data_IF_943614927031
#
_entry.id   IF_943614927031
#
_cell.length_a   1.000
_cell.length_b   1.000
_cell.length_c   1.000
_cell.angle_alpha   90.00
_cell.angle_beta   90.00
_cell.angle_gamma   90.00
#
_symmetry.space_group_name_H-M   'P 1'
#
loop_
_entity.id
_entity.type
_entity.pdbx_description
1 polymer ?
#
# COMPACT_ATOMS: atom_id res chain seq x y z
N UNK A 1 6.50 -25.38 18.61
CA UNK A 1 6.71 -24.80 17.27
C UNK A 1 6.71 -23.28 18.28
N UNK A 2 6.27 -22.38 19.37
CA UNK A 2 6.49 -21.43 19.99
C UNK A 2 8.37 -20.64 19.51
N UNK A 3 9.06 -21.75 19.65
CA UNK A 3 10.42 -21.53 20.11
C UNK A 3 10.99 -21.83 18.86
N UNK A 4 10.35 -21.96 17.88
CA UNK A 4 11.17 -21.89 16.68
C UNK A 4 12.13 -20.84 15.95
N UNK A 5 13.03 -20.74 15.71
CA UNK A 5 13.84 -19.86 14.89
C UNK A 5 14.16 -19.81 13.54
N UNK A 6 13.55 -19.54 12.44
CA UNK A 6 14.13 -19.89 10.93
C UNK A 6 15.06 -19.10 10.89
N UNK A 7 16.14 -19.13 10.00
CA UNK A 7 17.44 -18.74 9.46
C UNK A 7 18.07 -17.76 10.47
N UNK A 8 18.10 -18.08 11.58
CA UNK A 8 18.17 -16.82 12.62
C UNK A 8 19.87 -15.62 12.53
N UNK A 9 20.44 -16.22 10.94
CA UNK A 9 21.60 -15.37 11.24
C UNK A 9 21.44 -14.34 9.98
N UNK A 10 20.03 -15.11 9.18
CA UNK A 10 20.17 -14.07 7.91
C UNK A 10 19.70 -13.05 8.36
N UNK A 11 20.17 -12.20 7.06
CA UNK A 11 19.56 -10.50 6.96
C UNK A 11 19.03 -10.46 5.89
N UNK A 12 18.41 -9.38 6.19
CA UNK A 12 17.20 -9.53 4.50
C UNK A 12 16.50 -7.72 4.55
N UNK A 13 16.72 -6.89 3.49
CA UNK A 13 15.79 -5.49 3.43
C UNK A 13 14.55 -6.09 2.74
N UNK A 14 13.73 -6.06 3.15
CA UNK A 14 11.96 -5.93 2.33
C UNK A 14 11.96 -5.38 1.21
N UNK A 15 12.38 -3.70 1.75
CA UNK A 15 11.76 -2.82 0.89
C UNK A 15 12.69 -2.99 -0.61
N UNK A 16 14.36 -3.38 -0.20
CA UNK A 16 15.13 -3.62 -1.53
C UNK A 16 14.53 -4.94 -2.24
N UNK A 17 14.55 -5.73 -1.54
CA UNK A 17 13.75 -7.20 -2.61
C UNK A 17 12.60 -6.70 -3.51
N UNK A 18 11.42 -5.59 -2.62
CA UNK A 18 10.71 -5.26 -3.70
C UNK A 18 11.02 -4.44 -4.88
N UNK A 19 12.15 -3.61 -4.75
CA UNK A 19 12.70 -2.36 -5.57
C UNK A 19 13.66 -3.32 -6.86
N UNK A 20 14.10 -4.32 -5.96
CA UNK A 20 15.54 -5.06 -7.17
C UNK A 20 15.80 -6.29 -6.91
N UNK A 21 14.52 -7.26 -6.66
CA UNK A 21 13.84 -8.18 -6.23
C UNK A 21 13.88 -9.00 -7.78
N UNK A 22 14.60 -10.05 -8.13
CA UNK A 22 14.25 -11.10 -9.74
C UNK A 22 14.96 -10.44 -10.73
N UNK A 23 14.62 -10.83 -11.85
CA UNK A 23 14.79 -10.03 -13.24
C UNK A 23 13.75 -9.05 -13.32
N UNK A 24 14.51 -7.82 -13.20
CA UNK A 24 14.04 -6.76 -13.65
C UNK A 24 13.07 -6.70 -14.73
N UNK A 25 12.36 -5.87 -15.58
CA UNK A 25 11.74 -5.11 -16.39
C UNK A 25 13.19 -3.93 -16.82
N UNK A 26 13.24 -3.23 -17.81
CA UNK A 26 13.35 -1.89 -17.72
C UNK A 26 13.36 -1.04 -16.69
N UNK A 27 14.69 -0.20 -16.31
CA UNK A 27 14.23 0.74 -15.55
C UNK A 27 13.19 1.78 -15.49
N UNK A 28 13.04 2.14 -16.74
CA UNK A 28 11.34 2.87 -17.54
C UNK A 28 10.15 2.16 -17.77
N UNK A 29 10.02 0.82 -17.62
CA UNK A 29 9.36 -0.12 -17.50
C UNK A 29 7.67 0.84 -16.73
N UNK A 30 6.96 0.25 -16.29
CA UNK A 30 5.80 0.26 -15.65
C UNK A 30 6.16 -0.51 -14.42
N UNK A 31 6.82 0.00 -13.15
CA UNK A 31 6.09 -0.91 -12.03
C UNK A 31 4.65 -1.10 -11.47
N UNK A 32 4.42 0.15 -11.41
CA UNK A 32 2.52 0.44 -10.69
C UNK A 32 1.98 1.07 -11.94
N UNK A 33 0.93 0.50 -12.11
CA UNK A 33 -0.15 1.25 -12.87
C UNK A 33 -1.28 1.20 -11.77
N UNK A 34 -1.83 2.36 -12.05
CA UNK A 34 -3.22 2.93 -11.05
C UNK A 34 -4.16 3.50 -11.96
N UNK A 35 -5.12 3.05 -11.24
CA UNK A 35 -6.77 3.77 -12.09
C UNK A 35 -7.79 4.10 -10.78
N UNK A 36 -8.66 5.42 -10.86
CA UNK A 36 -9.76 5.79 -10.49
C UNK A 36 -10.73 5.23 -10.79
N UNK A 37 -11.83 4.80 -10.31
CA UNK A 37 -13.27 4.91 -11.39
C UNK A 37 -13.46 6.02 -11.67
N UNK A 38 -13.41 7.30 -12.16
CA UNK A 38 -13.39 8.52 -12.60
C UNK A 38 -12.56 8.19 -14.06
N UNK A 39 -11.85 7.53 -14.29
CA UNK A 39 -10.99 7.65 -15.48
C UNK A 39 -9.12 7.84 -15.50
N UNK A 40 -9.35 8.46 -14.14
CA UNK A 40 -7.75 9.05 -14.23
C UNK A 40 -6.98 7.95 -13.98
N UNK A 41 -5.91 7.90 -15.02
CA UNK A 41 -4.58 6.59 -14.67
C UNK A 41 -3.06 7.49 -14.72
N UNK A 42 -2.72 7.02 -13.97
CA UNK A 42 -1.01 6.81 -13.42
C UNK A 42 -0.05 6.08 -13.78
N UNK A 43 0.71 6.52 -14.07
CA UNK A 43 1.69 4.77 -14.12
C UNK A 43 2.76 5.53 -13.38
N UNK A 44 3.63 4.52 -12.60
CA UNK A 44 5.06 5.20 -12.22
C UNK A 44 6.21 3.86 -12.06
N UNK A 45 6.98 4.12 -13.31
CA UNK A 45 8.19 3.41 -13.13
C UNK A 45 9.05 2.63 -11.98
N UNK A 46 9.57 1.50 -12.40
CA UNK A 46 10.77 1.06 -11.29
C UNK A 46 11.77 2.31 -10.79
N UNK A 47 11.96 3.12 -11.51
CA UNK A 47 13.21 4.41 -11.36
C UNK A 47 12.36 5.45 -10.26
N UNK A 48 11.20 5.96 -10.96
CA UNK A 48 10.31 6.37 -9.83
C UNK A 48 9.90 6.05 -8.62
N UNK A 49 9.09 4.93 -8.67
CA UNK A 49 9.44 3.80 -7.41
C UNK A 49 10.43 4.21 -6.59
N UNK A 50 11.62 3.88 -6.90
CA UNK A 50 12.99 3.56 -6.45
C UNK A 50 13.51 5.28 -5.75
N UNK A 51 13.11 5.87 -6.43
CA UNK A 51 13.63 7.06 -6.28
C UNK A 51 12.57 7.90 -5.02
N UNK A 52 11.04 7.94 -5.09
CA UNK A 52 10.05 8.03 -3.78
C UNK A 52 10.37 7.36 -2.62
N UNK A 53 10.33 5.95 -2.89
CA UNK A 53 10.48 5.33 -1.96
C UNK A 53 11.81 5.81 -0.67
N UNK A 54 13.15 5.71 -1.52
CA UNK A 54 14.22 6.13 -0.94
C UNK A 54 13.75 7.86 -0.26
N UNK A 55 13.31 9.00 -0.80
CA UNK A 55 13.26 10.14 -0.85
C UNK A 55 12.30 10.23 0.22
N UNK A 56 11.06 9.30 0.41
CA UNK A 56 10.27 9.32 1.50
C UNK A 56 10.98 9.05 2.47
N UNK A 57 11.75 7.94 2.75
CA UNK A 57 12.72 7.15 4.29
C UNK A 57 13.29 8.14 4.80
N UNK A 58 14.33 8.68 3.81
CA UNK A 58 15.03 9.52 3.97
C UNK A 58 14.43 11.14 4.61
N UNK A 59 13.34 11.08 4.61
CA UNK A 59 12.37 12.42 5.54
C UNK A 59 12.22 11.67 6.83
N UNK A 60 11.53 10.34 6.48
CA UNK A 60 11.07 9.48 7.75
C UNK A 60 12.35 9.57 8.70
N UNK A 61 13.40 8.87 8.31
CA UNK A 61 14.42 8.62 8.89
C UNK A 61 14.99 10.49 9.64
N UNK A 62 14.32 11.83 8.79
CA UNK A 62 15.03 13.13 9.03
C UNK A 62 14.07 13.23 10.59
N UNK A 63 13.15 12.89 10.03
CA UNK A 63 11.84 13.09 11.31
C UNK A 63 11.84 12.12 12.18
N UNK A 64 13.38 11.65 12.61
CA UNK A 64 13.25 10.39 13.79
C UNK A 64 12.63 8.83 13.98
N UNK A 65 12.32 8.41 12.90
CA UNK A 65 11.82 7.02 12.59
C UNK A 65 13.39 6.33 12.66
N UNK A 66 13.27 5.21 13.60
CA UNK A 66 14.32 4.46 13.52
C UNK A 66 13.74 2.81 13.15
N UNK A 67 14.29 1.84 13.16
CA UNK A 67 13.91 0.59 13.34
C UNK A 67 13.07 0.29 14.53
N UNK A 68 11.89 -0.59 14.02
CA UNK A 68 10.92 -0.94 15.03
C UNK A 68 10.11 0.13 15.65
N UNK A 69 10.07 1.30 15.12
CA UNK A 69 8.82 2.66 15.14
C UNK A 69 7.68 2.44 14.01
N UNK A 70 6.66 3.02 14.65
CA UNK A 70 5.29 2.25 13.18
C UNK A 70 5.25 4.03 12.76
N UNK A 71 4.85 2.91 11.47
CA UNK A 71 4.43 4.03 10.73
C UNK A 71 2.76 3.53 10.29
N UNK A 72 1.76 4.55 10.20
CA UNK A 72 0.99 4.71 10.13
C UNK A 72 0.12 4.83 8.83
N UNK A 73 -0.75 4.16 8.13
CA UNK A 73 -1.08 4.93 6.85
C UNK A 73 -2.42 5.09 6.51
N UNK A 74 -3.41 6.23 6.50
CA UNK A 74 -4.69 6.16 6.29
C UNK A 74 -5.09 6.52 4.88
N UNK A 75 -5.02 5.75 3.63
CA UNK A 75 -5.08 5.60 2.52
C UNK A 75 -5.78 5.28 1.77
N UNK A 76 -5.93 5.72 0.23
CA UNK A 76 -6.69 4.51 -0.37
C UNK A 76 -5.82 3.96 -1.31
N UNK A 77 -6.09 2.84 -1.89
CA UNK A 77 -5.42 2.40 -3.24
C UNK A 77 -4.53 2.92 -4.00
N UNK A 78 -3.92 3.71 -3.68
CA UNK A 78 -2.72 4.48 -4.53
C UNK A 78 -1.73 4.06 -4.69
N UNK A 79 -0.60 4.36 -5.95
CA UNK A 79 1.04 4.28 -5.60
C UNK A 79 1.70 4.88 -4.78
N UNK A 80 1.40 6.21 -3.73
CA UNK A 80 1.83 6.84 -2.58
C UNK A 80 1.89 5.85 -1.69
N UNK A 81 0.86 4.78 -1.31
CA UNK A 81 0.27 4.06 -0.05
C UNK A 81 1.98 2.63 -0.28
N UNK A 82 2.28 2.17 -1.75
CA UNK A 82 2.89 1.39 -1.56
C UNK A 82 4.61 1.71 -1.44
N UNK A 83 4.45 3.52 -2.20
CA UNK A 83 5.45 4.13 -1.93
C UNK A 83 6.05 4.34 0.15
N UNK A 84 4.94 4.68 0.74
CA UNK A 84 4.78 4.28 2.28
C UNK A 84 5.31 3.25 2.30
N UNK A 85 4.75 2.58 2.09
CA UNK A 85 4.89 1.00 2.73
C UNK A 85 6.46 0.47 2.42
N UNK A 86 7.02 1.02 1.28
CA UNK A 86 8.58 0.48 0.82
C UNK A 86 9.40 1.23 1.67
N UNK A 87 9.13 2.93 1.82
CA UNK A 87 9.76 3.78 2.34
C UNK A 87 9.79 3.28 3.57
N UNK A 88 9.14 2.44 4.64
CA UNK A 88 8.92 2.09 6.29
C UNK A 88 10.00 1.27 6.17
N UNK A 89 9.47 0.21 5.08
CA UNK A 89 10.62 -1.01 5.58
C UNK A 89 12.03 -1.10 4.67
N UNK A 90 12.68 0.28 4.07
CA UNK A 90 13.76 0.41 3.76
C UNK A 90 14.46 0.93 5.75
N UNK A 91 13.51 1.70 6.51
CA UNK A 91 13.93 1.51 7.66
C UNK A 91 14.45 0.69 8.26
N UNK A 92 13.62 -0.74 8.08
CA UNK A 92 13.22 -1.34 8.91
C UNK A 92 12.05 -1.26 9.94
N UNK A 93 11.44 -0.15 9.85
CA UNK A 93 9.95 -0.26 10.66
C UNK A 93 9.14 -0.41 10.03
N UNK A 94 8.18 -0.39 11.29
CA UNK A 94 6.93 -1.34 11.21
C UNK A 94 5.79 -0.62 10.39
N UNK A 95 5.59 -1.21 9.75
CA UNK A 95 4.07 -0.47 8.03
C UNK A 95 2.99 -1.08 9.05
N UNK A 96 1.59 0.05 9.05
CA UNK A 96 0.18 -0.70 9.36
C UNK A 96 -0.41 0.44 8.35
N UNK A 97 -1.89 0.15 7.86
CA UNK A 97 -2.88 0.68 7.28
C UNK A 97 -4.35 0.41 7.15
N UNK A 98 -5.37 1.04 6.95
CA UNK A 98 -6.48 1.22 6.91
C UNK A 98 -7.31 1.75 5.80
N UNK A 99 -8.08 1.53 5.13
CA UNK A 99 -8.44 2.13 3.97
C UNK A 99 -9.82 3.51 4.73
N UNK A 100 -9.41 4.76 3.37
CA UNK A 100 -10.21 5.88 4.12
C UNK A 100 -11.33 6.02 4.70
N UNK A 101 -11.89 4.93 4.18
CA UNK A 101 -13.75 4.52 4.40
C UNK A 101 -13.99 4.14 6.29
N UNK A 102 -12.96 3.35 6.86
CA UNK A 102 -12.93 3.63 8.26
C UNK A 102 -13.46 5.31 8.34
N UNK A 103 -14.39 5.21 9.56
CA UNK A 103 -14.68 6.52 11.04
C UNK A 103 -13.48 6.43 11.75
N UNK A 104 -13.37 7.79 12.31
CA UNK A 104 -12.55 8.04 13.27
C UNK A 104 -12.04 7.20 14.78
N UNK A 105 -13.49 6.63 15.35
CA UNK A 105 -13.18 5.46 16.36
C UNK A 105 -12.63 4.06 15.21
N UNK A 106 -12.81 3.78 14.23
CA UNK A 106 -12.21 2.51 13.79
C UNK A 106 -10.66 2.48 13.64
N UNK A 107 -9.99 3.71 13.33
CA UNK A 107 -8.71 4.14 12.47
C UNK A 107 -8.29 4.30 13.95
N UNK A 108 -9.09 5.45 14.84
CA UNK A 108 -7.87 5.27 16.64
C UNK A 108 -8.18 3.72 17.27
N UNK A 109 -9.06 3.01 17.15
CA UNK A 109 -9.66 1.55 17.45
C UNK A 109 -8.02 0.07 16.91
N UNK A 110 -7.09 0.86 15.88
CA UNK A 110 -6.20 0.38 15.16
C UNK A 110 -4.91 0.67 15.35
N UNK A 111 -4.89 2.17 15.17
CA UNK A 111 -3.34 3.42 15.19
C UNK A 111 -3.25 3.60 16.92
N UNK A 112 -3.92 3.44 17.70
CA UNK A 112 -3.95 3.94 19.18
C UNK A 112 -3.58 2.42 19.66
N UNK A 113 -3.76 1.67 19.41
CA UNK A 113 -3.12 0.06 20.34
C UNK A 113 -1.46 -0.30 19.66
N UNK A 114 -1.00 0.76 18.54
CA UNK A 114 0.54 0.29 17.83
C UNK A 114 1.40 1.85 17.97
N UNK A 115 0.47 2.38 19.06
CA UNK A 115 1.53 3.79 18.88
C UNK A 115 2.49 4.34 17.60
N UNK A 116 1.43 4.83 16.60
CA UNK A 116 2.75 5.48 15.59
C UNK A 116 3.40 6.58 15.51
N UNK A 117 4.51 6.46 14.91
CA UNK A 117 5.57 8.07 15.58
C UNK A 117 4.87 8.99 14.01
N UNK A 118 4.31 8.35 12.87
CA UNK A 118 4.13 9.63 11.60
C UNK A 118 2.83 8.53 11.26
N UNK A 119 1.89 9.80 10.86
CA UNK A 119 0.51 8.78 10.23
C UNK A 119 0.72 9.68 8.83
N UNK A 120 0.46 8.87 7.89
CA UNK A 120 0.03 9.25 6.63
C UNK A 120 -1.09 9.21 6.23
N UNK A 121 -2.14 9.99 5.54
CA UNK A 121 -3.06 10.30 5.10
C UNK A 121 -3.55 10.98 3.78
N UNK A 122 -4.62 10.50 3.50
CA UNK A 122 -5.53 11.44 2.10
C UNK A 122 -6.14 12.62 3.25
N UNK A 123 -6.37 13.63 1.93
CA UNK A 123 -6.95 14.40 2.13
C UNK A 123 -8.94 13.99 1.68
N UNK A 124 -8.88 13.18 1.24
CA UNK A 124 -9.93 12.13 0.87
C UNK A 124 -9.81 10.91 0.17
N UNK A 125 -11.08 10.29 -0.99
CA UNK A 125 -11.14 9.73 -1.61
C UNK A 125 -12.54 9.47 -2.45
N UNK A 126 -12.32 9.22 -4.08
CA UNK A 126 -13.54 8.91 -4.96
C UNK A 126 -14.50 7.45 -4.61
N UNK A 127 -15.50 7.47 -3.90
CA UNK A 127 -16.24 6.20 -4.19
C UNK A 127 -17.66 6.15 -4.76
N UNK A 128 -18.30 5.61 -6.07
CA UNK A 128 -19.40 5.78 -6.64
C UNK A 128 -19.67 7.38 -7.27
N UNK A 129 -18.50 7.60 -7.96
CA UNK A 129 -19.04 9.46 -8.38
C UNK A 129 -19.04 10.38 -7.45
N UNK A 130 -18.58 9.87 -5.75
CA UNK A 130 -18.71 10.82 -4.45
C UNK A 130 -17.31 11.29 -4.15
N UNK A 131 -17.15 12.29 -4.05
CA UNK A 131 -15.48 12.93 -3.26
C UNK A 131 -16.38 12.91 -1.74
N UNK A 132 -15.22 11.88 -1.03
CA UNK A 132 -15.41 12.07 0.27
C UNK A 132 -14.20 12.12 0.97
N UNK A 133 -14.37 13.78 1.57
CA UNK A 133 -13.49 14.57 2.51
C UNK A 133 -12.90 14.00 3.84
N UNK A 134 -11.80 14.09 3.80
CA UNK A 134 -11.19 13.12 5.13
C UNK A 134 -10.53 14.21 6.44
N UNK A 135 -10.49 15.85 5.92
CA UNK A 135 -9.65 16.58 6.34
C UNK A 135 -10.02 17.14 7.75
N UNK A 136 -10.87 16.99 8.27
CA UNK A 136 -11.39 17.63 9.53
C UNK A 136 -11.67 16.24 10.36
N UNK A 137 -12.07 14.95 9.81
CA UNK A 137 -12.00 13.38 10.51
C UNK A 137 -10.67 13.47 10.97
N UNK A 138 -9.39 13.53 10.02
CA UNK A 138 -8.01 13.83 9.86
C UNK A 138 -7.64 14.48 11.33
N UNK A 139 -8.43 15.66 11.20
CA UNK A 139 -7.77 16.14 13.00
C UNK A 139 -8.17 15.65 14.46
N UNK A 140 -9.51 15.17 13.81
CA UNK A 140 -10.15 14.46 15.09
C UNK A 140 -8.82 13.34 15.34
N UNK A 141 -8.62 12.46 14.17
CA UNK A 141 -7.74 11.30 14.20
C UNK A 141 -6.43 11.09 14.87
N UNK A 142 -5.82 12.69 14.67
CA UNK A 142 -3.62 13.19 14.69
C UNK A 142 -4.65 13.76 16.45
N UNK A 143 -5.39 14.44 17.22
CA UNK A 143 -5.72 14.72 18.17
C UNK A 143 -6.18 13.43 18.94
N UNK A 144 -6.27 12.37 18.64
CA UNK A 144 -6.58 11.04 19.22
C UNK A 144 -4.86 10.32 19.20
N UNK A 145 -4.09 10.52 18.55
CA UNK A 145 -3.07 9.74 18.63
C UNK A 145 -1.80 10.63 19.22
N UNK A 146 -1.21 10.80 20.54
CA UNK A 146 -0.30 11.73 20.92
C UNK A 146 1.20 11.23 20.36
N UNK A 147 0.92 10.15 19.99
CA UNK A 147 2.65 9.62 19.96
C UNK A 147 3.13 9.95 18.23
N UNK A 148 2.53 10.75 17.74
CA UNK A 148 2.74 11.37 16.46
C UNK A 148 4.02 12.75 16.76
N UNK A 149 4.71 12.28 15.74
CA UNK A 149 5.76 13.44 15.69
C UNK A 149 5.82 14.00 14.45
N UNK A 150 5.16 13.47 13.40
CA UNK A 150 4.71 13.99 11.95
C UNK A 150 3.61 13.92 11.14
N UNK A 151 2.96 14.28 10.56
CA UNK A 151 1.70 14.10 9.54
C UNK A 151 2.55 14.66 8.23
N UNK A 152 1.86 13.36 7.27
CA UNK A 152 2.13 13.59 6.19
C UNK A 152 0.16 13.25 5.05
N UNK A 153 0.12 14.18 4.32
CA UNK A 153 -1.15 14.20 3.73
C UNK A 153 -1.00 14.13 2.10
N UNK A 154 -1.27 12.96 1.45
CA UNK A 154 -1.71 12.90 0.58
C UNK A 154 -3.09 13.43 -0.12
N UNK A 155 -3.09 14.64 -2.09
CA UNK A 155 -3.66 15.48 -2.01
C UNK A 155 -4.46 14.34 -3.02
N UNK A 156 -5.45 13.56 -2.66
CA UNK A 156 -5.77 13.03 -3.76
C UNK A 156 -7.40 13.69 -4.35
N UNK A 157 -8.05 14.24 -3.42
CA UNK A 157 -9.19 15.47 -4.17
C UNK A 157 -8.38 16.46 -4.62
N UNK A 158 -7.33 16.99 -3.99
CA UNK A 158 -6.85 18.90 -4.66
C UNK A 158 -5.45 18.21 -4.39
N UNK A 159 -4.90 18.85 -5.45
CA UNK A 159 -3.24 18.71 -5.23
C UNK A 159 -2.61 20.03 -4.48
N UNK A 160 -3.76 20.39 -3.86
CA UNK A 160 -3.11 21.32 -2.73
C UNK A 160 -4.07 21.23 -1.46
N UNK A 161 -4.15 20.69 -0.52
CA UNK A 161 -5.44 20.32 0.33
C UNK A 161 -4.85 21.41 1.34
N UNK A 162 -5.76 22.09 1.61
CA UNK A 162 -6.07 22.84 3.23
C UNK A 162 -5.63 22.35 4.21
N UNK A 163 -4.69 22.06 4.77
CA UNK A 163 -3.84 21.62 6.26
C UNK A 163 -4.40 22.47 7.02
N UNK A 164 -4.79 23.50 7.56
CA UNK A 164 -5.27 24.52 8.78
C UNK A 164 -5.62 23.53 9.70
N UNK A 165 -6.66 22.92 9.62
CA UNK A 165 -7.11 22.51 10.60
C UNK A 165 -6.64 21.28 11.52
N UNK A 166 -6.06 20.59 10.04
CA UNK A 166 -4.84 19.47 10.93
C UNK A 166 -3.88 20.15 11.56
N UNK A 167 -3.41 21.22 11.28
CA UNK A 167 -1.76 21.77 11.85
C UNK A 167 -2.54 22.18 13.25
N UNK A 168 -3.84 23.22 13.54
CA UNK A 168 -4.47 23.82 14.56
C UNK A 168 -4.54 22.44 15.81
N UNK A 169 -4.85 21.41 15.39
CA UNK A 169 -4.96 20.79 16.44
C UNK A 169 -3.76 19.90 16.76
N UNK A 170 -2.75 20.42 16.72
CA UNK A 170 -1.44 19.33 17.36
C UNK A 170 -0.46 20.51 16.94
N UNK A 171 -0.65 21.50 16.97
CA UNK A 171 0.35 23.39 17.59
C UNK A 171 1.98 23.08 17.29
N UNK A 172 2.80 21.26 17.00
CA UNK A 172 3.82 21.35 17.53
C UNK A 172 4.64 20.70 16.45
N UNK A 173 4.04 19.44 15.97
CA UNK A 173 4.43 18.23 15.05
C UNK A 173 4.14 19.60 13.50
N UNK A 174 5.36 18.78 12.96
CA UNK A 174 4.99 19.23 10.98
C UNK A 174 4.08 18.31 10.29
N UNK A 175 3.39 19.27 9.54
CA UNK A 175 1.96 18.60 9.09
C UNK A 175 2.62 19.08 7.78
N UNK A 176 2.84 18.17 6.45
CA UNK A 176 3.24 18.66 5.13
C UNK A 176 2.32 17.92 4.25
N UNK A 177 1.91 18.13 3.01
CA UNK A 177 2.00 17.57 1.75
C UNK A 177 2.76 16.55 1.31
N UNK A 178 2.43 15.19 0.93
CA UNK A 178 3.12 14.01 0.78
C UNK A 178 4.14 14.36 -0.55
N UNK A 179 3.95 15.54 -1.36
CA UNK A 179 5.38 16.34 -2.46
C UNK A 179 6.51 16.87 -1.70
N UNK A 180 5.76 17.36 -0.65
CA UNK A 180 6.74 17.95 0.40
C UNK A 180 7.45 17.57 1.68
N UNK A 181 7.13 16.18 1.38
CA UNK A 181 8.09 15.15 2.48
C UNK A 181 8.91 14.60 1.51
N UNK A 182 8.27 14.23 0.07
CA UNK A 182 9.37 14.00 -1.02
C UNK A 182 10.29 14.71 -1.47
N UNK A 183 10.36 16.00 -1.30
CA UNK A 183 11.39 16.85 -1.62
C UNK A 183 12.12 17.40 -0.70
N UNK A 184 11.69 17.21 0.20
CA UNK A 184 12.62 17.54 1.86
C UNK A 184 13.33 16.07 1.32
N UNK A 185 12.71 14.86 1.96
CA UNK A 185 13.80 13.93 1.59
C UNK A 185 14.76 13.65 0.16
N UNK A 186 14.65 14.16 -0.85
CA UNK A 186 15.13 14.25 -2.40
C UNK A 186 16.25 15.41 -1.54
N UNK A 187 16.33 16.43 -1.27
CA UNK A 187 17.39 17.36 -0.86
C UNK A 187 18.30 16.22 -0.05
N UNK A 188 17.73 16.00 1.13
CA UNK A 188 18.60 14.94 1.97
C UNK A 188 19.54 13.90 0.90
N UNK A 189 18.97 13.20 0.60
CA UNK A 189 19.71 12.66 -0.50
C UNK A 189 21.05 13.30 -1.53
N UNK A 190 20.73 14.39 -2.32
CA UNK A 190 21.42 14.94 -3.24
C UNK A 190 22.54 15.66 -2.07
N UNK A 191 22.28 15.80 -0.79
CA UNK A 191 23.03 16.33 0.26
C UNK A 191 24.03 15.12 1.07
N UNK A 192 23.87 14.04 0.46
CA UNK A 192 24.71 12.91 1.52
C UNK A 192 24.09 12.90 2.47
N UNK A 193 22.46 13.06 2.72
CA UNK A 193 22.38 12.81 4.14
C UNK A 193 20.95 12.08 4.26
N UNK A 194 20.97 11.26 2.83
CA UNK A 194 20.05 10.12 2.64
C UNK A 194 20.01 8.81 3.10
N UNK A 195 19.23 7.89 3.73
CA UNK A 195 19.68 6.63 4.20
C UNK A 195 20.66 6.00 2.93
N UNK A 196 20.76 4.45 3.73
CA UNK A 196 21.54 3.86 2.89
C UNK A 196 20.00 2.25 2.35
N UNK A 197 19.72 2.71 1.35
CA UNK A 197 18.44 1.70 0.94
C UNK A 197 19.09 0.30 0.72
N UNK A 198 20.37 -0.18 0.69
CA UNK A 198 21.00 -1.03 1.24
C UNK A 198 21.16 -1.75 2.57
N UNK A 199 20.60 -1.27 3.97
CA UNK A 199 20.44 -1.94 4.86
C UNK A 199 19.47 -2.89 4.76
N UNK A 200 20.59 -3.94 5.42
CA UNK A 200 19.91 -5.12 5.75
C UNK A 200 19.45 -4.86 7.79
N UNK A 201 18.52 -6.17 7.76
CA UNK A 201 17.68 -5.96 9.18
C UNK A 201 17.50 -7.90 9.50
N UNK A 202 17.57 -7.93 10.56
CA UNK A 202 16.81 -9.47 10.75
C UNK A 202 15.98 -9.89 10.52
N UNK A 203 15.85 -10.92 9.94
CA UNK A 203 14.86 -12.21 9.34
C UNK A 203 13.79 -12.06 9.91
N UNK A 204 13.39 -12.03 11.36
CA UNK A 204 12.38 -11.69 12.09
C UNK A 204 11.95 -10.51 12.59
N UNK A 205 12.68 -9.11 11.70
CA UNK A 205 12.21 -8.04 11.88
C UNK A 205 10.87 -7.75 11.41
N UNK A 206 10.01 -7.18 12.56
CA UNK A 206 8.35 -6.64 12.20
C UNK A 206 8.03 -5.92 10.89
N UNK A 207 7.60 -6.01 9.99
CA UNK A 207 7.35 -5.56 8.89
C UNK A 207 6.11 -4.72 8.78
N UNK A 208 4.98 -5.35 9.17
CA UNK A 208 3.88 -4.55 9.47
C UNK A 208 2.77 -5.40 10.12
N UNK A 209 1.92 -4.37 10.69
CA UNK A 209 0.75 -4.79 11.43
C UNK A 209 -0.68 -4.87 10.70
N UNK A 210 -1.13 -6.20 10.78
CA UNK A 210 -2.35 -5.93 9.82
C UNK A 210 -3.81 -6.36 10.92
N UNK A 211 -4.61 -6.17 10.68
CA UNK A 211 -6.27 -6.10 11.86
C UNK A 211 -7.21 -7.10 11.92
N UNK A 212 -7.40 -8.25 12.50
CA UNK A 212 -8.71 -9.11 12.44
C UNK A 212 -9.98 -8.32 12.98
N UNK A 213 -10.66 -8.32 12.70
CA UNK A 213 -12.15 -8.51 12.91
C UNK A 213 -12.51 -9.09 14.08
N UNK A 214 -11.97 -8.82 15.32
CA UNK A 214 -12.16 -9.76 16.88
C UNK A 214 -13.63 -9.50 16.83
N UNK A 215 -14.67 -10.93 17.21
CA UNK A 215 -15.28 -11.09 17.48
C UNK A 215 -16.24 -10.68 18.88
N UNK A 216 -15.02 -10.32 19.63
CA UNK A 216 -15.42 -9.94 21.06
C UNK A 216 -14.79 -8.69 21.27
N UNK A 217 -14.72 -7.64 20.49
CA UNK A 217 -14.50 -6.28 20.59
C UNK A 217 -12.98 -5.60 19.56
N UNK A 218 -12.36 -4.55 20.57
CA UNK A 218 -11.41 -3.77 19.65
C UNK A 218 -10.30 -5.03 18.46
N UNK A 219 -10.17 -4.48 17.50
CA UNK A 219 -9.15 -5.49 16.46
C UNK A 219 -8.43 -5.81 16.74
N UNK A 220 -7.74 -6.95 16.74
CA UNK A 220 -6.41 -7.57 17.28
C UNK A 220 -5.30 -7.52 15.90
N UNK A 221 -4.41 -6.69 16.76
CA UNK A 221 -2.94 -6.67 15.92
C UNK A 221 -2.31 -8.10 15.38
N UNK A 222 -2.10 -7.99 14.24
CA UNK A 222 -0.86 -9.47 13.89
C UNK A 222 -0.07 -9.10 12.96
N UNK A 223 1.11 -9.05 14.18
CA UNK A 223 2.12 -8.71 13.26
C UNK A 223 3.00 -9.75 12.67
N UNK A 224 3.17 -9.19 11.24
CA UNK A 224 4.59 -9.77 10.09
C UNK A 224 5.90 -9.61 9.92
N UNK A 225 6.78 -10.99 9.96
CA UNK A 225 7.80 -10.50 9.96
C UNK A 225 8.50 -10.52 8.60
N UNK A 226 9.05 -9.56 8.23
CA UNK A 226 9.68 -9.53 6.88
C UNK A 226 10.34 -10.54 5.95
N UNK A 227 11.17 -11.52 6.62
CA UNK A 227 11.97 -12.40 5.72
C UNK A 227 10.94 -13.59 5.77
N UNK A 228 10.12 -14.21 6.64
CA UNK A 228 8.95 -15.02 6.14
C UNK A 228 7.97 -14.65 5.39
N UNK A 229 7.44 -13.66 5.90
CA UNK A 229 6.78 -13.49 4.59
C UNK A 229 6.59 -12.83 3.52
N UNK A 230 8.10 -12.15 3.08
CA UNK A 230 8.97 -12.07 1.83
C UNK A 230 9.16 -14.00 0.83
N UNK A 231 9.43 -14.62 1.62
CA UNK A 231 9.87 -15.96 1.34
C UNK A 231 8.08 -16.45 1.05
N UNK A 232 7.57 -16.63 1.97
CA UNK A 232 5.92 -17.18 1.88
C UNK A 232 5.20 -16.67 0.52
N UNK A 233 5.59 -15.12 0.24
CA UNK A 233 4.52 -14.51 -0.78
C UNK A 233 5.37 -14.86 -2.31
N UNK A 234 6.59 -14.90 -2.16
CA UNK A 234 7.49 -15.35 -3.27
C UNK A 234 7.07 -17.13 -3.75
N UNK A 235 7.12 -17.97 -2.80
CA UNK A 235 6.60 -18.87 -3.31
C UNK A 235 5.17 -18.65 -3.83
N UNK A 236 4.56 -18.26 -3.06
CA UNK A 236 3.01 -18.71 -3.62
C UNK A 236 3.01 -17.82 -5.14
N UNK A 237 3.58 -16.51 -5.51
CA UNK A 237 3.44 -16.08 -6.57
C UNK A 237 4.48 -16.76 -7.22
N UNK A 238 5.36 -17.06 -7.59
CA UNK A 238 5.95 -17.68 -8.22
C UNK A 238 6.13 -19.30 -8.86
N UNK A 239 5.63 -19.97 -7.97
CA UNK A 239 5.34 -20.94 -7.46
C UNK A 239 3.96 -21.57 -8.04
N UNK A 240 3.06 -20.88 -7.11
CA UNK A 240 1.54 -21.51 -7.10
C UNK A 240 0.89 -20.72 -8.08
N UNK A 241 0.58 -19.27 -8.45
CA UNK A 241 0.62 -18.99 -9.31
C UNK A 241 1.03 -18.22 -10.56
N UNK A 242 2.63 -18.59 -11.00
CA UNK A 242 3.18 -18.78 -12.39
C UNK A 242 3.39 -17.27 -12.42
N UNK A 243 3.52 -16.65 -11.28
CA UNK A 243 3.91 -15.20 -11.76
C UNK A 243 5.77 -14.95 -11.78
N UNK A 244 5.63 -13.89 -13.24
CA UNK A 244 6.88 -13.74 -13.53
C UNK A 244 7.45 -12.66 -14.15
N UNK A 245 8.41 -12.39 -14.21
CA UNK A 245 9.19 -10.92 -14.09
C UNK A 245 8.19 -10.24 -15.89
N UNK A 246 7.76 -9.46 -15.67
CA UNK A 246 6.59 -8.56 -16.94
C UNK A 246 5.49 -8.92 -16.71
N UNK A 247 5.05 -9.55 -15.95
CA UNK A 247 3.63 -9.99 -15.51
C UNK A 247 2.60 -8.90 -15.16
N UNK A 248 1.36 -8.28 -15.36
CA UNK A 248 0.22 -7.26 -14.91
C UNK A 248 -0.46 -8.27 -13.98
N UNK A 249 -0.42 -8.09 -12.44
CA UNK A 249 -0.86 -8.68 -10.97
C UNK A 249 -1.86 -7.31 -10.73
N UNK A 250 -2.98 -7.49 -10.96
CA UNK A 250 -4.47 -6.86 -10.41
C UNK A 250 -4.73 -7.86 -9.30
N UNK A 251 -5.10 -7.44 -7.96
CA UNK A 251 -5.92 -7.68 -6.97
C UNK A 251 -6.99 -6.58 -6.77
N UNK A 252 -7.82 -6.57 -7.09
CA UNK A 252 -9.33 -6.03 -6.39
C UNK A 252 -9.29 -5.63 -4.89
N UNK A 253 -8.81 -4.69 -3.93
CA UNK A 253 -9.26 -4.52 -2.76
C UNK A 253 -8.39 -3.53 -2.26
N UNK A 254 -8.23 -3.47 -0.74
CA UNK A 254 -8.12 -1.73 -0.13
C UNK A 254 -6.63 -2.36 0.69
N UNK A 255 -6.06 -1.28 1.39
CA UNK A 255 -5.08 -1.18 1.82
C UNK A 255 -4.95 -1.32 3.26
N UNK A 256 -5.90 -1.67 3.60
CA UNK A 256 -6.69 -2.42 5.05
C UNK A 256 -6.80 -3.79 5.12
N UNK A 257 -6.65 -4.64 3.98
CA UNK A 257 -6.91 -5.79 3.64
C UNK A 257 -5.25 -6.54 3.91
N UNK A 258 -5.11 -7.91 3.73
CA UNK A 258 -4.35 -8.88 3.63
C UNK A 258 -3.80 -8.84 1.91
N UNK A 259 -4.55 -9.06 0.93
CA UNK A 259 -4.67 -9.36 -0.16
C UNK A 259 -3.97 -8.03 -1.09
N UNK A 260 -3.68 -6.71 0.16
CA UNK A 260 -2.86 -5.93 -0.58
C UNK A 260 -1.90 -6.11 -0.39
N UNK A 261 -1.23 -6.14 0.33
CA UNK A 261 0.09 -6.83 1.09
C UNK A 261 0.80 -7.55 0.49
N UNK A 262 -0.09 -8.66 -0.28
CA UNK A 262 0.23 -9.82 -1.09
C UNK A 262 0.63 -9.24 -2.49
N UNK A 263 -0.30 -8.07 -2.86
CA UNK A 263 -0.36 -7.69 -4.45
C UNK A 263 0.87 -6.85 -4.65
N UNK A 264 1.64 -6.08 -3.42
CA UNK A 264 2.46 -5.33 -3.30
C UNK A 264 3.58 -5.63 -3.41
N UNK A 265 3.31 -7.42 -2.76
CA UNK A 265 4.94 -8.12 -2.47
C UNK A 265 5.75 -8.75 -4.21
N UNK A 266 4.51 -8.59 -4.92
CA UNK A 266 4.89 -8.98 -6.51
C UNK A 266 5.70 -8.47 -7.40
N UNK A 267 5.72 -6.71 -6.81
CA UNK A 267 7.48 -6.26 -7.27
C UNK A 267 8.58 -7.22 -7.05
N UNK A 268 8.35 -7.54 -5.86
CA UNK A 268 9.34 -8.20 -5.84
C UNK A 268 9.77 -9.87 -7.11
N UNK A 269 8.94 -10.45 -7.46
CA UNK A 269 9.09 -11.15 -8.74
C UNK A 269 8.91 -10.55 -10.12
N UNK A 270 9.31 -9.50 -9.95
CA UNK A 270 9.29 -8.02 -11.28
C UNK A 270 8.28 -7.86 -12.22
N UNK A 271 6.93 -8.15 -10.91
CA UNK A 271 5.84 -8.23 -11.95
C UNK A 271 5.60 -6.19 -11.99
N UNK A 272 4.44 -5.60 -13.10
CA UNK A 272 3.44 -4.39 -12.73
C UNK A 272 2.52 -4.90 -11.32
N UNK A 273 2.98 -3.94 -10.66
CA UNK A 273 1.41 -4.16 -9.99
C UNK A 273 0.14 -3.60 -10.20
N UNK A 274 -1.10 -3.82 -10.89
CA UNK A 274 -2.35 -2.51 -10.72
C UNK A 274 -3.43 -2.40 -9.87
N UNK A 275 -3.10 -1.05 -9.54
CA UNK A 275 -4.47 -0.43 -8.67
C UNK A 275 -5.55 -0.18 -8.91
N UNK A 276 -6.68 -0.33 -8.39
CA UNK A 276 -7.79 0.29 -8.58
C UNK A 276 -8.60 0.83 -6.99
N UNK A 277 -8.68 2.49 -7.18
CA UNK A 277 -9.50 2.71 -6.35
C UNK A 277 -11.14 3.52 -6.74
N UNK A 278 -11.78 3.31 -6.14
CA UNK A 278 -12.84 3.29 -6.52
C UNK A 278 -14.23 2.03 -6.39
N UNK A 279 -15.19 2.09 -6.73
CA UNK A 279 -16.23 0.99 -6.99
C UNK A 279 -16.12 0.06 -7.79
N UNK A 280 -16.69 -1.44 -8.09
CA UNK A 280 -16.30 -2.40 -8.63
C UNK A 280 -17.43 -2.22 -9.77
N UNK A 281 -18.24 -1.70 -9.86
CA UNK A 281 -19.58 -1.39 -10.54
C UNK A 281 -20.26 -0.23 -10.88
N UNK A 282 -18.97 0.68 -11.09
CA UNK A 282 -19.02 2.00 -11.36
C UNK A 282 -18.29 2.54 -12.24
N UNK A 283 -18.50 3.53 -13.25
CA UNK A 283 -19.78 3.79 -13.70
C UNK A 283 -20.67 2.55 -14.65
N UNK A 284 -19.86 1.47 -14.32
CA UNK A 284 -20.96 0.67 -15.41
C UNK A 284 -20.11 -0.90 -14.37
N UNK A 285 -20.94 -2.06 -14.87
CA UNK A 285 -20.78 -3.51 -14.05
C UNK A 285 -19.49 -4.29 -14.78
N UNK A 286 -18.84 -3.67 -16.09
CA UNK A 286 -17.48 -4.43 -16.56
C UNK A 286 -16.35 -3.84 -16.39
N UNK A 287 -16.29 -2.26 -15.62
CA UNK A 287 -15.33 -1.60 -15.21
C UNK A 287 -14.12 -3.05 -14.74
N UNK A 288 -14.12 -3.14 -14.09
CA UNK A 288 -13.04 -4.25 -13.35
C UNK A 288 -12.88 -5.44 -15.16
N UNK A 289 -13.75 -5.76 -15.50
CA UNK A 289 -13.34 -6.21 -16.74
C UNK A 289 -12.55 -5.87 -18.33
N UNK A 290 -13.04 -4.32 -18.37
CA UNK A 290 -12.36 -3.38 -19.08
C UNK A 290 -11.26 -2.67 -18.21
N UNK A 291 -10.65 -3.11 -17.03
CA UNK A 291 -9.78 -2.78 -16.94
C UNK A 291 -8.49 -4.08 -17.05
N UNK A 292 -9.23 -5.40 -16.67
CA UNK A 292 -8.20 -6.11 -16.92
C UNK A 292 -7.81 -6.46 -18.39
N UNK A 293 -8.84 -6.27 -19.20
CA UNK A 293 -8.20 -6.10 -21.15
C UNK A 293 -7.36 -5.04 -21.34
N UNK A 294 -7.71 -3.87 -21.30
CA UNK A 294 -6.89 -3.05 -20.92
C UNK A 294 -5.54 -3.03 -20.68
N UNK A 295 -5.47 -3.24 -19.06
CA UNK A 295 -4.13 -3.56 -18.82
C UNK A 295 -3.52 -4.82 -19.07
N UNK A 296 -4.06 -5.60 -19.62
CA UNK A 296 -3.91 -6.97 -20.21
C UNK A 296 -2.86 -7.65 -19.04
N UNK A 297 -3.69 -7.62 -17.73
CA UNK A 297 -3.50 -8.47 -16.60
C UNK A 297 -3.84 -9.54 -16.86
N UNK A 298 -2.12 -10.35 -16.05
CA UNK A 298 -1.86 -11.66 -16.22
C UNK A 298 -2.34 -12.49 -15.39
N UNK A 299 -3.30 -11.69 -13.98
CA UNK A 299 -3.54 -12.45 -13.11
C UNK A 299 -4.23 -11.53 -12.15
N UNK A 300 -5.64 -11.70 -12.38
CA UNK A 300 -6.86 -10.95 -11.22
C UNK A 300 -7.13 -11.76 -10.11
N UNK A 301 -7.44 -10.91 -9.14
CA UNK A 301 -7.66 -11.36 -7.54
C UNK A 301 -8.46 -10.63 -7.34
N UNK A 302 -10.16 -11.57 -7.16
CA UNK A 302 -11.06 -10.62 -6.15
C UNK A 302 -11.62 -11.48 -5.30
N UNK A 303 -12.86 -11.10 -4.67
CA UNK A 303 -13.57 -11.80 -3.66
C UNK A 303 -14.75 -12.91 -4.73
N UNK A 304 -15.19 -14.59 -3.88
CA UNK A 304 -16.27 -15.00 -4.49
C UNK A 304 -17.49 -14.29 -4.39
N UNK A 305 -17.77 -12.83 -4.12
CA UNK A 305 -18.83 -12.15 -3.38
C UNK A 305 -18.41 -11.55 -4.81
N UNK A 306 -17.66 -10.61 -5.39
CA UNK A 306 -17.64 -10.12 -6.94
C UNK A 306 -17.81 -10.76 -7.84
N UNK A 307 -17.58 -12.32 -7.90
CA UNK A 307 -18.13 -12.96 -9.04
C UNK A 307 -19.26 -13.02 -8.83
N UNK A 308 -19.98 -13.48 -7.96
CA UNK A 308 -21.56 -13.89 -7.67
C UNK A 308 -21.99 -12.75 -8.25
N UNK A 309 -21.62 -11.31 -7.61
CA UNK A 309 -22.56 -10.20 -7.94
C UNK A 309 -22.19 -9.97 -9.76
N UNK A 310 -21.17 -9.99 -9.93
CA UNK A 310 -20.62 -9.63 -11.87
C UNK A 310 -21.90 -11.05 -12.50
N UNK A 311 -21.77 -12.32 -12.16
CA UNK A 311 -22.61 -12.98 -12.59
C UNK A 311 -24.08 -12.90 -12.58
N UNK A 312 -24.39 -11.75 -11.41
CA UNK A 312 -25.99 -11.53 -10.79
C UNK A 312 -26.44 -10.80 -11.67
N UNK A 313 -25.69 -9.96 -12.50
CA UNK A 313 -25.35 -8.56 -12.98
C UNK A 313 -25.65 -8.72 -14.88
N UNK A 314 -25.21 -9.88 -14.69
CA UNK A 314 -25.19 -10.46 -16.64
C UNK A 314 -24.01 -10.27 -17.49
N UNK A 315 -22.85 -10.28 -16.50
CA UNK A 315 -21.19 -10.12 -16.65
C UNK A 315 -21.14 -11.44 -17.96
N UNK A 316 -20.86 -11.35 -18.58
CA UNK A 316 -20.12 -11.99 -19.53
C UNK A 316 -18.89 -12.21 -20.10
N UNK A 317 -17.88 -11.94 -19.20
CA UNK A 317 -15.86 -11.15 -19.88
C UNK A 317 -15.34 -12.10 -20.75
N UNK A 318 -15.91 -13.33 -21.22
CA UNK A 318 -15.60 -13.65 -22.12
C UNK A 318 -15.99 -13.80 -23.23
N UNK A 319 -17.18 -13.58 -23.76
CA UNK A 319 -18.03 -12.88 -24.81
C UNK A 319 -17.45 -11.16 -24.72
N UNK A 320 -17.57 -10.39 -23.75
CA UNK A 320 -17.26 -9.27 -24.39
C UNK A 320 -16.12 -8.61 -24.47
N UNK A 321 -14.97 -9.16 -24.10
CA UNK A 321 -13.84 -8.65 -23.68
C UNK A 321 -12.65 -9.26 -24.14
N UNK A 322 -11.09 -9.14 -24.76
CA UNK A 322 -10.29 -9.86 -25.17
C UNK A 322 -9.51 -10.11 -23.80
N UNK A 323 -9.33 -11.51 -22.80
CA UNK A 323 -9.24 -11.81 -22.00
C UNK A 323 -7.79 -12.63 -22.25
N UNK A 324 -7.31 -12.46 -23.58
CA UNK A 324 -5.76 -13.35 -24.14
C UNK A 324 -4.76 -13.28 -22.84
N UNK A 325 -4.34 -12.63 -22.51
CA UNK A 325 -3.75 -12.23 -21.29
C UNK A 325 -3.92 -12.76 -19.80
N UNK A 326 -5.03 -13.03 -19.68
CA UNK A 326 -5.53 -13.28 -18.52
C UNK A 326 -4.89 -15.01 -18.19
N UNK A 327 -3.85 -15.12 -17.38
CA UNK A 327 -3.72 -16.56 -17.33
C UNK A 327 -4.02 -17.36 -16.11
N UNK A 328 -4.79 -16.64 -14.93
CA UNK A 328 -5.25 -16.54 -13.31
C UNK A 328 -6.20 -16.01 -13.09
N UNK A 329 -7.49 -17.13 -12.52
CA UNK A 329 -8.08 -15.91 -11.56
C UNK A 329 -7.76 -16.50 -9.82
N UNK A 330 -7.55 -15.42 -9.13
CA UNK A 330 -7.54 -16.07 -7.67
C UNK A 330 -9.14 -15.40 -6.88
N UNK A 331 -9.49 -16.19 -6.24
CA UNK A 331 -10.77 -15.43 -5.32
C UNK A 331 -10.62 -15.81 -4.00
N UNK A 332 -10.62 -14.89 -3.14
CA UNK A 332 -11.07 -15.24 -1.37
C UNK A 332 -12.15 -14.78 -0.88
N UNK A 333 -12.55 -14.65 0.09
CA UNK A 333 -13.20 -14.91 1.30
C UNK A 333 -14.44 -15.05 1.34
N UNK A 334 -14.57 -16.99 0.31
CA UNK A 334 -15.43 -17.46 0.72
C UNK A 334 -14.82 -18.78 0.45
N UNK A 335 -15.44 -19.98 0.62
CA UNK A 335 -15.04 -21.55 -0.09
C UNK A 335 -15.51 -21.36 -1.46
#
# INVERSE_FOLDING_TARGET
MRSAKFFPAALISYGQNLLEGGTRPGANDEAIVFQREDGVRRSVSWTELNDSAVALASFLAGAGVEPGDRVAAWMPNVPETIVAMIATSLLGATFTSTSPDFGVAGVLDRFGQVEPKVLIAADGYVYANKQHSRLELLAEVVAGLPTLEAVIVHGELSAAPNLTGVREVNGAIPVLDFEQAIGVGRLAVSQGRGIDPHRLYRFDQPLYILYSSGTTGVPKCIVHQAGGLLLKHVVEQQLHCDIRPGDRVFYFTTCGWMMWNWLASALASGATIVLYDGSPFHPERDVMWDLVEREEVTLFGTSAKFLDASAKAGAHPGDSHNLDALRTICSTGSP
#
